data_IF_860754550837
#
_entry.id   IF_860754550837
#
_cell.length_a   1.000
_cell.length_b   1.000
_cell.length_c   1.000
_cell.angle_alpha   90.00
_cell.angle_beta   90.00
_cell.angle_gamma   90.00
#
_symmetry.space_group_name_H-M   'P 1'
#
loop_
_entity.id
_entity.type
_entity.pdbx_description
1 polymer ?
#
# COMPACT_ATOMS: atom_id res chain seq x y z
N UNK A 1 -12.78 -19.71 5.46
CA UNK A 1 -13.37 -18.82 6.75
C UNK A 1 -12.45 -17.99 6.44
N UNK A 2 -12.63 -16.12 6.87
CA UNK A 2 -11.80 -15.46 6.55
C UNK A 2 -11.43 -14.76 8.45
N UNK A 3 -10.76 -14.41 9.32
CA UNK A 3 -10.71 -14.17 10.29
C UNK A 3 -10.80 -12.13 10.58
N UNK A 4 -9.77 -12.06 10.01
CA UNK A 4 -9.76 -10.33 9.68
C UNK A 4 -9.43 -9.62 8.56
N UNK A 5 -9.29 -8.65 8.23
CA UNK A 5 -8.57 -7.66 7.04
C UNK A 5 -8.01 -6.57 7.77
N UNK A 6 -7.09 -6.08 7.77
CA UNK A 6 -5.84 -5.14 8.32
C UNK A 6 -5.41 -4.07 7.02
N UNK A 7 -5.98 -3.12 7.52
CA UNK A 7 -5.76 -1.82 6.05
C UNK A 7 -4.32 -1.28 6.62
N UNK A 8 -4.15 -1.19 7.68
CA UNK A 8 -2.64 -0.89 8.23
C UNK A 8 -2.19 -1.78 9.26
N UNK A 9 -1.72 -2.56 8.48
CA UNK A 9 -0.71 -4.09 9.59
C UNK A 9 0.46 -3.34 9.92
N UNK A 10 1.14 -3.68 11.01
CA UNK A 10 2.61 -3.42 11.33
C UNK A 10 3.46 -4.00 10.00
N UNK A 11 4.42 -2.93 10.01
CA UNK A 11 5.24 -2.34 9.14
C UNK A 11 6.81 -2.24 9.04
N UNK A 12 7.10 -2.67 10.33
CA UNK A 12 8.38 -2.90 10.37
C UNK A 12 9.06 -4.01 9.40
N UNK A 13 10.66 -3.96 9.36
CA UNK A 13 11.78 -5.13 8.48
C UNK A 13 11.35 -6.18 8.93
N UNK A 14 10.48 -6.35 10.19
CA UNK A 14 10.29 -7.85 10.49
C UNK A 14 9.03 -8.23 10.36
N UNK A 15 7.90 -7.17 10.21
CA UNK A 15 6.66 -7.47 10.12
C UNK A 15 6.14 -8.28 8.99
N UNK A 16 5.12 -9.07 9.39
CA UNK A 16 4.79 -10.17 8.51
C UNK A 16 4.33 -9.23 7.00
N UNK A 17 3.98 -8.34 6.88
CA UNK A 17 3.67 -7.58 5.76
C UNK A 17 4.61 -7.08 4.53
N UNK A 18 5.31 -6.51 4.93
CA UNK A 18 7.24 -6.04 4.24
C UNK A 18 7.35 -7.77 4.03
N UNK A 19 7.53 -8.41 4.96
CA UNK A 19 8.44 -10.06 4.36
C UNK A 19 7.80 -10.99 3.57
N UNK A 20 6.56 -10.84 3.49
CA UNK A 20 5.81 -10.91 2.55
C UNK A 20 5.93 -10.74 0.92
N UNK A 21 6.06 -9.47 0.73
CA UNK A 21 6.78 -8.95 -0.62
C UNK A 21 8.05 -8.88 -0.25
N UNK A 22 8.82 -9.14 0.28
CA UNK A 22 9.82 -9.47 -0.02
C UNK A 22 10.28 -11.10 -0.41
N UNK A 23 9.75 -11.67 -0.02
CA UNK A 23 9.34 -12.94 -0.48
C UNK A 23 9.39 -13.05 -1.69
N UNK A 24 8.13 -12.68 -1.88
CA UNK A 24 7.74 -12.36 -3.56
C UNK A 24 8.69 -11.75 -4.33
N UNK A 25 10.14 -11.00 -4.01
CA UNK A 25 11.21 -10.13 -4.96
C UNK A 25 10.98 -9.16 -5.03
N UNK A 26 9.92 -7.97 -4.06
CA UNK A 26 9.93 -6.70 -3.96
C UNK A 26 10.54 -6.16 -2.56
N UNK A 27 11.44 -6.00 -2.50
CA UNK A 27 12.06 -5.11 -1.28
C UNK A 27 11.23 -4.40 -0.52
N UNK A 28 12.18 -3.81 0.88
CA UNK A 28 11.25 -3.16 1.92
C UNK A 28 11.00 -1.53 1.20
N UNK A 29 12.51 -1.38 0.63
CA UNK A 29 12.26 0.21 0.39
C UNK A 29 11.29 0.51 -0.81
N UNK A 30 11.50 -0.66 -1.50
CA UNK A 30 10.82 -0.40 -3.31
C UNK A 30 9.20 -0.93 -2.72
N UNK A 31 8.83 -1.21 -1.87
CA UNK A 31 7.44 -1.45 -1.45
C UNK A 31 7.11 0.00 -0.58
N UNK A 32 7.98 0.51 0.06
CA UNK A 32 7.79 1.93 0.40
C UNK A 32 7.58 2.83 -0.45
N UNK A 33 8.33 2.68 -1.17
CA UNK A 33 8.12 3.90 -2.82
C UNK A 33 6.89 3.52 -3.73
N UNK A 34 6.93 2.45 -3.30
CA UNK A 34 5.63 1.64 -4.09
C UNK A 34 3.99 2.24 -3.91
N UNK A 35 4.18 2.35 -2.24
CA UNK A 35 3.10 2.83 -1.33
C UNK A 35 2.67 4.32 -1.65
N UNK A 36 3.79 4.97 -1.57
CA UNK A 36 4.26 6.01 -1.96
C UNK A 36 3.37 6.78 -3.05
N UNK A 37 4.05 6.10 -3.98
CA UNK A 37 3.65 6.10 -5.88
C UNK A 37 1.93 5.72 -5.67
N UNK A 38 1.37 4.97 -4.99
CA UNK A 38 0.42 4.14 -5.01
C UNK A 38 -1.37 5.67 -4.51
N UNK A 39 -0.43 5.80 -3.58
CA UNK A 39 -1.04 6.84 -2.45
C UNK A 39 -1.27 8.51 -3.65
N UNK A 40 -0.56 8.76 -4.46
CA UNK A 40 -0.10 10.13 -5.28
C UNK A 40 -1.26 9.78 -6.50
N UNK A 41 -1.15 8.57 -7.11
CA UNK A 41 -2.02 8.02 -8.20
C UNK A 41 -3.14 8.17 -7.55
N UNK A 42 -3.88 7.49 -6.69
CA UNK A 42 -4.98 7.50 -6.36
C UNK A 42 -5.23 9.14 -5.76
N UNK A 43 -4.77 9.70 -5.10
CA UNK A 43 -4.74 11.17 -5.16
C UNK A 43 -5.19 12.05 -6.46
N UNK A 44 -4.33 12.00 -7.39
CA UNK A 44 -4.37 12.47 -8.71
C UNK A 44 -5.94 11.63 -9.58
N UNK A 45 -6.24 10.69 -9.49
CA UNK A 45 -7.70 9.94 -10.00
C UNK A 45 -8.38 10.32 -9.32
N UNK A 46 -8.42 10.71 -7.93
CA UNK A 46 -9.90 11.07 -6.84
C UNK A 46 -10.00 12.82 -7.47
N UNK A 47 -9.11 13.58 -7.43
CA UNK A 47 -9.23 14.91 -7.94
C UNK A 47 -9.49 15.08 -9.48
N UNK A 48 -9.48 14.25 -10.09
CA UNK A 48 -10.15 14.76 -11.65
C UNK A 48 -11.42 14.43 -11.63
N UNK A 49 -12.09 13.92 -10.33
CA UNK A 49 -13.57 13.62 -10.46
C UNK A 49 -14.56 15.07 -10.87
N UNK A 50 -14.99 14.90 -11.48
CA UNK A 50 -16.19 16.08 -11.78
C UNK A 50 -17.03 16.41 -11.11
N UNK A 51 -16.57 17.39 -9.44
CA UNK A 51 -17.88 17.21 -8.32
C UNK A 51 -18.78 18.43 -9.80
N UNK A 52 -20.40 17.84 -9.73
CA UNK A 52 -21.46 18.60 -10.43
C UNK A 52 -22.20 19.26 -8.88
N UNK A 53 -22.19 21.02 -8.48
CA UNK A 53 -22.65 21.24 -8.33
C UNK A 53 -24.77 20.95 -7.74
#
# INVERSE_FOLDING_TARGET
>A
VINEINTLPGFTNISMYPKLWQASGLGYTDLITRLIELALERHAADNALKTTM
#
